data_IF_694344282802
#
_entry.id   IF_694344282802
#
_cell.length_a   1.000
_cell.length_b   1.000
_cell.length_c   1.000
_cell.angle_alpha   90.00
_cell.angle_beta   90.00
_cell.angle_gamma   90.00
#
_symmetry.space_group_name_H-M   'P 1'
#
loop_
_entity.id
_entity.type
_entity.pdbx_description
1 polymer ?
#
# COMPACT_ATOMS: atom_id res chain seq x y z
N UNK A 1 15.19 -6.42 -4.09
CA UNK A 1 13.97 -5.78 -3.08
C UNK A 1 13.38 -6.77 -2.61
N UNK A 2 12.68 -6.04 -1.04
CA UNK A 2 12.12 -7.59 -0.45
C UNK A 2 10.65 -7.97 -0.75
N UNK A 3 9.77 -8.70 -0.53
CA UNK A 3 8.37 -8.41 -0.93
C UNK A 3 7.54 -7.41 -0.30
N UNK A 4 7.99 -7.20 0.98
CA UNK A 4 7.32 -6.25 1.86
C UNK A 4 7.78 -4.78 1.44
N UNK A 5 9.06 -4.17 0.47
CA UNK A 5 9.34 -3.40 0.44
C UNK A 5 8.53 -2.64 -0.99
N UNK A 6 8.65 -4.13 -1.52
CA UNK A 6 7.44 -4.12 -2.94
C UNK A 6 6.26 -3.81 -2.57
N UNK A 7 5.63 -3.76 -1.40
CA UNK A 7 4.06 -3.57 -1.13
C UNK A 7 4.21 -2.14 -0.65
N UNK A 8 4.82 -1.97 0.12
CA UNK A 8 4.94 -0.29 0.08
C UNK A 8 5.65 0.72 -0.54
N UNK A 9 6.15 0.09 -1.85
CA UNK A 9 6.29 0.75 -2.88
C UNK A 9 4.95 0.91 -3.67
N UNK A 10 4.60 -0.09 -3.71
CA UNK A 10 2.77 0.16 -4.61
C UNK A 10 1.90 0.67 -3.74
N UNK A 11 1.86 0.62 -2.90
CA UNK A 11 0.69 1.12 -1.96
C UNK A 11 0.88 2.92 -2.18
N UNK A 12 2.67 3.75 -2.05
CA UNK A 12 2.77 4.84 -2.19
C UNK A 12 2.54 5.40 -3.93
N UNK A 13 3.40 4.90 -4.51
CA UNK A 13 3.42 4.90 -5.92
C UNK A 13 2.46 4.94 -6.54
N UNK A 14 1.65 3.73 -6.57
CA UNK A 14 0.24 3.07 -7.29
C UNK A 14 1.14 2.10 -8.52
N UNK A 15 2.10 2.13 -8.42
CA UNK A 15 2.70 0.98 -9.33
C UNK A 15 2.57 -0.42 -8.64
N UNK A 16 1.59 -1.12 -9.37
CA UNK A 16 1.91 -2.80 -8.94
C UNK A 16 3.00 -3.06 -9.38
N UNK A 17 3.77 -4.09 -8.05
CA UNK A 17 5.07 -4.85 -8.17
C UNK A 17 4.76 -5.79 -7.44
N UNK A 18 3.04 -6.51 -7.21
CA UNK A 18 2.87 -7.41 -6.65
C UNK A 18 2.26 -7.60 -7.02
N UNK A 19 1.04 -8.69 -6.72
CA UNK A 19 0.07 -9.39 -7.13
C UNK A 19 -1.09 -8.62 -6.69
N UNK A 20 -2.27 -8.84 -7.09
CA UNK A 20 -3.46 -7.66 -6.67
C UNK A 20 -3.72 -8.50 -5.33
N UNK A 21 -4.01 -9.60 -5.35
CA UNK A 21 -4.81 -10.73 -4.22
C UNK A 21 -3.41 -10.33 -3.41
N UNK A 22 -2.10 -10.12 -3.22
CA UNK A 22 -1.21 -9.48 -2.39
C UNK A 22 -1.08 -8.57 -1.75
N UNK A 23 -1.32 -7.65 -2.47
CA UNK A 23 -1.49 -6.06 -1.88
C UNK A 23 -2.76 -5.87 -1.61
N UNK A 24 -4.38 -6.64 -1.91
CA UNK A 24 -5.64 -6.52 -0.50
C UNK A 24 -4.76 -7.05 0.37
N UNK A 25 -4.64 -8.43 0.32
CA UNK A 25 -4.16 -9.16 1.86
C UNK A 25 -3.25 -7.63 2.68
N UNK A 26 -2.03 -7.01 2.13
CA UNK A 26 -1.31 -6.12 2.69
C UNK A 26 -1.56 -5.41 3.68
N UNK A 27 -2.72 -4.60 2.56
CA UNK A 27 -4.06 -3.22 2.77
C UNK A 27 -4.88 -3.82 3.84
N UNK A 28 -5.51 -4.97 3.88
CA UNK A 28 -6.23 -4.90 5.00
C UNK A 28 -5.49 -5.41 6.35
N UNK A 29 -4.21 -5.84 6.39
CA UNK A 29 -3.26 -5.69 7.74
C UNK A 29 -2.80 -4.17 7.90
N UNK A 30 -2.69 -3.35 7.10
CA UNK A 30 -2.28 -2.34 7.23
C UNK A 30 -3.31 -0.98 7.67
N UNK A 31 -4.42 -1.84 7.14
CA UNK A 31 -5.54 -0.76 8.04
C UNK A 31 -6.92 -1.28 8.53
N UNK A 32 -6.24 -2.55 9.39
CA UNK A 32 -7.05 -3.67 9.95
C UNK A 32 -8.25 -3.80 10.01
N UNK A 33 -8.79 -3.48 8.40
CA UNK A 33 -10.36 -4.28 8.12
C UNK A 33 -10.58 -4.76 6.72
N UNK A 34 -11.25 -5.72 6.44
CA UNK A 34 -11.37 -5.81 4.88
C UNK A 34 -11.00 -4.67 4.00
N UNK A 35 -10.61 -4.62 3.27
CA UNK A 35 -11.01 -4.01 2.03
C UNK A 35 -11.67 -4.37 0.72
N UNK A 36 -12.24 -3.73 0.16
CA UNK A 36 -13.27 -4.08 -1.01
C UNK A 36 -12.34 -2.95 -2.58
N UNK A 37 -13.21 -3.82 -3.45
CA UNK A 37 -12.36 -3.15 -4.65
C UNK A 37 -12.09 -1.77 -4.87
N UNK A 38 -14.30 -1.70 -4.76
CA UNK A 38 -14.44 -0.26 -5.34
C UNK A 38 -13.54 1.16 -3.99
N UNK A 39 -12.77 0.51 -2.72
CA UNK A 39 -12.53 1.64 -2.11
C UNK A 39 -11.50 1.85 -2.76
N UNK A 40 -10.79 0.92 -3.65
CA UNK A 40 -9.28 1.60 -4.69
C UNK A 40 -9.65 2.43 -5.34
N UNK A 41 -10.85 3.16 -6.05
CA UNK A 41 -11.18 4.10 -7.39
C UNK A 41 -11.53 4.99 -6.09
N UNK A 42 -11.93 4.95 -4.82
CA UNK A 42 -11.33 6.32 -3.66
C UNK A 42 -10.42 7.29 -3.90
N UNK A 43 -10.17 8.51 -3.66
CA UNK A 43 -9.32 9.31 -4.04
C UNK A 43 -8.96 9.30 -2.50
N UNK A 44 -9.98 9.27 -1.61
CA UNK A 44 -10.28 9.62 0.01
C UNK A 44 -9.47 8.70 0.98
N UNK A 45 -9.74 7.41 0.06
CA UNK A 45 -9.26 5.93 0.98
C UNK A 45 -7.90 6.02 0.08
N UNK A 46 -7.38 6.24 -1.27
CA UNK A 46 -5.63 6.34 -1.37
C UNK A 46 -5.21 7.49 -0.68
N UNK A 47 -5.42 8.56 -0.49
CA UNK A 47 -4.73 9.50 0.37
C UNK A 47 -4.52 8.69 1.52
N UNK A 48 -5.42 8.01 2.42
CA UNK A 48 -5.15 7.63 3.65
C UNK A 48 -3.79 5.88 3.56
N UNK A 49 -4.41 5.49 2.38
CA UNK A 49 -2.88 4.78 2.13
C UNK A 49 -2.00 5.11 2.22
N UNK A 50 -1.75 6.10 1.68
CA UNK A 50 -0.42 6.57 1.23
C UNK A 50 0.03 7.48 2.89
N UNK A 51 -0.65 8.08 3.39
CA UNK A 51 -0.31 8.63 4.40
C UNK A 51 -0.17 7.59 5.25
N UNK A 52 -0.49 6.48 5.61
CA UNK A 52 0.08 5.06 6.37
C UNK A 52 1.29 5.01 5.90
N UNK A 53 1.69 4.72 4.65
CA UNK A 53 3.04 3.93 4.20
C UNK A 53 3.84 4.81 4.10
N UNK A 54 3.70 6.55 4.44
CA UNK A 54 4.40 7.72 4.23
C UNK A 54 5.40 7.15 4.50
N UNK A 55 5.81 7.28 5.93
CA UNK A 55 7.18 6.77 6.79
C UNK A 55 8.04 5.60 6.99
N UNK A 56 7.25 4.80 6.51
CA UNK A 56 7.63 3.41 5.57
C UNK A 56 8.54 3.31 4.33
N UNK A 57 8.12 4.58 3.37
CA UNK A 57 8.65 4.58 2.27
C UNK A 57 9.76 5.37 2.64
N UNK A 58 9.82 6.60 3.11
CA UNK A 58 10.84 7.41 3.55
C UNK A 58 11.73 6.43 3.99
N UNK A 59 11.57 5.73 4.69
CA UNK A 59 12.83 4.92 5.45
C UNK A 59 13.49 3.97 4.46
N UNK A 60 12.94 3.77 3.27
CA UNK A 60 13.15 2.73 2.29
C UNK A 60 14.32 3.84 1.42
N UNK A 61 13.84 5.29 1.36
CA UNK A 61 14.73 6.00 0.45
C UNK A 61 15.92 6.84 1.84
N UNK A 62 16.10 6.00 2.81
CA UNK A 62 17.06 6.93 3.75
C UNK A 62 17.97 6.04 3.80
N UNK A 63 18.20 5.05 2.58
CA UNK A 63 19.91 4.73 2.91
C UNK A 63 20.92 5.17 1.93
#
# INVERSE_FOLDING_TARGET
>A
MTKEEKLIVTAYTGVMMVEEAEFYDYLEKLMGRPILAKELNSEEFVGQVISAVKDDFAKLCED
#
